data_IF_992047187379
#
_entry.id   IF_992047187379
#
_cell.length_a   1.000
_cell.length_b   1.000
_cell.length_c   1.000
_cell.angle_alpha   90.00
_cell.angle_beta   90.00
_cell.angle_gamma   90.00
#
_symmetry.space_group_name_H-M   'P 1'
#
loop_
_entity.id
_entity.type
_entity.pdbx_description
1 polymer ?
#
# COMPACT_ATOMS: atom_id res chain seq x y z
N UNK A 1 4.25 -6.93 2.82
CA UNK A 1 2.71 -5.91 2.61
C UNK A 1 3.15 -4.56 2.55
N UNK A 2 2.22 -3.97 1.63
CA UNK A 2 2.53 -2.39 1.52
C UNK A 2 1.70 -1.81 2.47
N UNK A 3 2.04 -0.70 2.76
CA UNK A 3 1.13 0.00 3.35
C UNK A 3 1.64 1.63 3.00
N UNK A 4 0.03 2.56 2.62
CA UNK A 4 -0.06 3.41 1.48
C UNK A 4 -0.94 4.62 2.17
N UNK A 5 -1.91 4.35 3.12
CA UNK A 5 -2.89 5.09 3.66
C UNK A 5 -4.14 4.09 3.25
N UNK A 6 -5.08 4.71 2.94
CA UNK A 6 -5.94 3.86 3.05
C UNK A 6 -6.25 2.71 2.07
N UNK A 7 -6.35 1.25 3.03
CA UNK A 7 -5.94 -0.01 2.15
C UNK A 7 -6.98 -0.51 0.95
N UNK A 8 -8.42 0.55 1.66
CA UNK A 8 -9.64 -0.24 0.13
C UNK A 8 -8.84 0.53 -1.68
N UNK A 9 -8.13 2.05 -1.49
CA UNK A 9 -7.43 2.40 -2.58
C UNK A 9 -6.40 1.44 -2.89
N UNK A 10 -5.44 1.24 -1.93
CA UNK A 10 -4.00 0.55 -1.78
C UNK A 10 -4.48 -1.02 -3.10
N UNK A 11 -5.38 -1.66 -2.22
CA UNK A 11 -6.44 -2.89 -2.64
C UNK A 11 -6.41 -2.43 -4.19
N UNK A 12 -7.77 -1.32 -4.64
CA UNK A 12 -7.71 -1.60 -5.95
C UNK A 12 -6.96 -1.44 -6.87
N UNK A 13 -5.51 -0.74 -6.25
CA UNK A 13 -4.46 -0.19 -7.37
C UNK A 13 -3.68 -1.61 -7.82
N UNK A 14 -3.64 -2.62 -7.12
CA UNK A 14 -2.87 -3.94 -7.71
C UNK A 14 -3.84 -4.93 -7.57
N UNK A 15 -5.28 -4.94 -7.35
CA UNK A 15 -6.36 -5.80 -7.99
C UNK A 15 -6.02 -6.04 -9.81
N UNK A 16 -6.07 -5.16 -10.61
CA UNK A 16 -5.76 -5.55 -11.93
C UNK A 16 -4.57 -5.36 -12.39
N UNK A 17 -3.40 -5.34 -11.77
CA UNK A 17 -1.85 -6.02 -12.30
C UNK A 17 -1.95 -7.30 -12.37
N UNK A 18 -1.44 -7.56 -13.45
CA UNK A 18 -1.09 -8.82 -13.97
C UNK A 18 0.00 -9.29 -13.28
N UNK A 19 0.01 -10.38 -13.12
CA UNK A 19 0.78 -11.51 -12.07
C UNK A 19 0.19 -10.98 -10.45
N UNK A 20 -0.07 -10.29 -10.45
CA UNK A 20 -1.32 -10.30 -8.80
C UNK A 20 -1.71 -11.04 -8.75
N UNK A 21 -1.83 -12.59 -7.89
CA UNK A 21 -2.74 -13.56 -7.25
C UNK A 21 -3.67 -13.53 -6.24
N UNK A 22 -3.19 -12.34 -5.50
CA UNK A 22 -3.90 -11.91 -4.26
C UNK A 22 -3.62 -10.75 -3.95
N UNK A 23 -4.28 -9.81 -3.29
CA UNK A 23 -4.42 -8.81 -2.71
C UNK A 23 -5.10 -9.30 -1.46
N UNK A 24 -5.20 -9.17 0.25
CA UNK A 24 -6.13 -8.78 1.10
C UNK A 24 -5.61 -7.96 1.73
N UNK A 25 -6.93 -6.75 2.44
CA UNK A 25 -6.47 -5.60 3.08
C UNK A 25 -6.43 -6.33 4.75
N UNK A 26 -5.21 -5.48 5.43
CA UNK A 26 -5.58 -5.96 6.89
C UNK A 26 -4.48 -4.83 7.42
N UNK A 27 -4.33 -5.18 8.86
CA UNK A 27 -3.52 -4.51 9.58
C UNK A 27 -2.68 -5.24 10.26
N UNK A 28 -1.00 -4.45 10.16
CA UNK A 28 0.14 -4.21 9.84
C UNK A 28 0.74 -4.11 11.18
N UNK A 29 2.01 -4.50 11.42
CA UNK A 29 3.13 -4.34 12.91
C UNK A 29 2.20 -2.99 13.52
N UNK A 30 1.64 -3.72 14.43
CA UNK A 30 1.09 -3.14 15.34
C UNK A 30 0.90 -4.13 16.89
N UNK A 31 0.71 -3.27 17.89
CA UNK A 31 0.94 -4.28 19.06
C UNK A 31 0.00 -4.75 19.71
N UNK A 32 -1.72 -4.32 19.32
CA UNK A 32 -2.61 -5.01 19.59
C UNK A 32 -2.65 -6.61 18.95
N UNK A 33 -3.55 -8.01 19.74
CA UNK A 33 -3.20 -8.77 18.79
C UNK A 33 -4.91 -8.65 18.36
N UNK A 34 -4.98 -8.85 16.95
CA UNK A 34 -6.58 -9.03 16.16
C UNK A 34 -7.70 -8.11 16.11
N UNK A 35 -6.66 -7.23 16.20
CA UNK A 35 -7.41 -5.56 16.36
C UNK A 35 -8.43 -5.38 14.95
N UNK A 36 -10.03 -4.72 15.76
CA UNK A 36 -11.01 -4.36 14.83
C UNK A 36 -10.78 -3.08 14.13
N UNK A 37 -11.13 -2.76 13.19
CA UNK A 37 -11.79 -1.62 12.39
C UNK A 37 -11.36 -0.62 13.29
N UNK A 38 -12.12 0.40 13.86
CA UNK A 38 -12.34 0.83 14.87
C UNK A 38 -10.91 0.79 15.96
N UNK A 39 -10.80 -0.25 16.34
CA UNK A 39 -9.10 0.03 16.99
C UNK A 39 -8.16 0.60 16.63
N UNK A 40 -7.98 -0.18 15.18
CA UNK A 40 -7.17 0.81 14.36
C UNK A 40 -7.20 2.19 14.16
N UNK A 41 -8.57 2.46 13.69
CA UNK A 41 -8.91 3.86 13.55
C UNK A 41 -8.35 4.76 14.48
N UNK A 42 -8.26 4.32 15.74
CA UNK A 42 -7.98 4.79 17.08
C UNK A 42 -6.63 5.59 16.70
N UNK A 43 -5.95 4.67 15.75
CA UNK A 43 -4.56 5.37 16.05
C UNK A 43 -3.72 4.67 17.40
N UNK A 44 -4.14 4.05 18.23
CA UNK A 44 -3.96 3.25 19.48
C UNK A 44 -2.89 2.20 19.13
N UNK A 45 -3.67 1.17 18.59
CA UNK A 45 -3.18 -0.06 18.43
C UNK A 45 -1.65 0.02 17.85
N UNK A 46 -1.22 0.63 16.97
CA UNK A 46 -0.09 0.93 16.04
C UNK A 46 -0.19 0.23 15.06
N UNK A 47 -0.92 -0.50 14.45
CA UNK A 47 -1.28 -1.09 13.14
C UNK A 47 -1.29 -0.19 12.24
N UNK A 48 -0.54 -0.38 11.12
CA UNK A 48 -0.69 0.12 9.85
C UNK A 48 -2.12 -0.45 8.89
N UNK A 49 -2.90 0.48 7.85
CA UNK A 49 -3.48 -0.19 7.06
C UNK A 49 -2.89 -0.68 6.00
N UNK A 50 -2.70 -1.61 5.66
CA UNK A 50 -1.99 -2.72 4.85
C UNK A 50 -2.53 -3.78 3.70
N UNK A 51 -2.28 -4.03 2.46
CA UNK A 51 -2.06 -5.12 1.74
C UNK A 51 -1.06 -5.96 1.98
N UNK A 52 -1.61 -7.31 1.80
CA UNK A 52 -0.90 -8.43 1.38
C UNK A 52 -0.76 -8.52 -0.41
N UNK A 53 0.09 -8.93 -0.50
CA UNK A 53 0.35 -9.11 -2.04
C UNK A 53 0.54 -10.09 -2.07
N UNK A 54 0.22 -11.37 -2.90
CA UNK A 54 0.81 -12.81 -3.44
C UNK A 54 0.74 -12.35 -5.09
N UNK A 55 2.15 -12.68 -5.53
CA UNK A 55 2.31 -12.02 -6.91
C UNK A 55 2.89 -13.93 -7.43
N UNK A 56 2.94 -13.87 -8.80
CA UNK A 56 3.85 -14.60 -9.66
C UNK A 56 5.53 -14.14 -10.19
N UNK A 57 5.83 -14.30 -9.76
CA UNK A 57 7.41 -13.29 -10.10
C UNK A 57 7.85 -13.79 -11.90
N UNK A 58 7.18 -14.86 -12.15
CA UNK A 58 6.97 -14.81 -13.80
C UNK A 58 6.75 -13.71 -14.47
N UNK A 59 5.99 -13.26 -14.14
CA UNK A 59 4.60 -12.66 -15.02
C UNK A 59 5.06 -10.68 -14.20
N UNK A 60 5.09 -10.12 -13.14
CA UNK A 60 5.38 -9.70 -12.14
C UNK A 60 6.59 -9.59 -11.01
N UNK A 61 7.71 -8.50 -11.43
CA UNK A 61 8.82 -8.30 -10.19
C UNK A 61 8.58 -7.52 -9.48
N UNK A 62 8.91 -7.86 -8.24
CA UNK A 62 8.86 -7.05 -6.81
C UNK A 62 9.22 -5.51 -7.07
N UNK A 63 10.31 -5.15 -7.54
CA UNK A 63 10.74 -3.98 -8.03
C UNK A 63 9.00 -3.19 -8.97
N UNK A 64 8.92 -3.51 -9.78
CA UNK A 64 7.37 -3.01 -10.56
C UNK A 64 6.36 -3.08 -9.95
N UNK A 65 6.05 -3.74 -9.07
CA UNK A 65 5.11 -3.39 -7.42
C UNK A 65 5.75 -2.34 -6.98
N UNK A 66 6.57 -2.46 -6.38
CA UNK A 66 7.34 -1.18 -5.52
C UNK A 66 7.31 -0.10 -6.49
N UNK A 67 7.54 0.11 -7.59
CA UNK A 67 7.45 1.36 -8.58
C UNK A 67 5.59 1.88 -8.58
N UNK A 68 4.82 0.55 -8.67
CA UNK A 68 3.82 1.27 -8.75
C UNK A 68 2.78 2.08 -7.08
N UNK A 69 3.58 0.75 -6.04
CA UNK A 69 3.26 1.42 -5.05
C UNK A 69 3.66 2.99 -4.49
N UNK A 70 4.71 3.25 -5.01
CA UNK A 70 5.47 4.59 -4.89
C UNK A 70 4.52 5.78 -6.30
N UNK A 71 4.30 5.43 -7.26
CA UNK A 71 3.16 6.32 -7.94
C UNK A 71 1.76 6.59 -7.76
N UNK A 72 1.85 5.74 -6.65
CA UNK A 72 0.12 5.97 -6.13
C UNK A 72 -0.42 6.27 -4.68
N UNK A 73 0.83 6.78 -4.59
CA UNK A 73 0.32 7.42 -2.67
C UNK A 73 1.56 8.34 -2.47
N UNK A 74 1.66 9.58 -1.83
CA UNK A 74 2.55 10.13 -1.38
C UNK A 74 3.98 9.47 -0.78
N UNK A 75 4.75 9.12 -0.68
CA UNK A 75 6.07 9.08 0.53
C UNK A 75 6.58 9.83 1.34
N UNK A 76 6.47 11.05 1.08
CA UNK A 76 6.77 11.85 1.85
C UNK A 76 6.14 12.89 3.01
N UNK A 77 4.71 12.45 3.24
CA UNK A 77 4.18 12.71 4.15
C UNK A 77 4.23 11.88 5.34
N UNK A 78 4.80 11.97 6.40
CA UNK A 78 4.96 11.48 7.68
C UNK A 78 3.22 11.12 8.14
N UNK A 79 3.06 9.54 8.72
CA UNK A 79 1.51 9.25 9.30
C UNK A 79 0.63 10.19 8.57
N UNK A 80 0.72 10.01 7.14
CA UNK A 80 -0.64 10.79 6.82
C UNK A 80 -0.78 10.27 4.99
N UNK A 81 -1.74 10.47 4.21
CA UNK A 81 -1.99 9.98 3.33
C UNK A 81 -3.18 10.92 2.41
N UNK A 82 -2.98 12.19 1.99
CA UNK A 82 -3.76 13.23 1.63
C UNK A 82 -4.59 13.73 2.76
N UNK A 83 -5.79 13.37 2.82
CA UNK A 83 -6.94 13.75 4.17
C UNK A 83 -6.87 12.72 5.25
N UNK A 84 -5.83 11.61 4.99
CA UNK A 84 -6.18 10.39 5.86
C UNK A 84 -4.86 10.97 6.91
N UNK A 85 -5.55 11.10 7.88
CA UNK A 85 -4.73 11.42 8.74
C UNK A 85 -4.24 10.66 10.22
N UNK A 86 -2.94 10.05 10.61
CA UNK A 86 -2.81 9.29 11.29
C UNK A 86 -1.65 8.11 11.25
N UNK A 87 -1.43 7.37 12.43
CA UNK A 87 -0.05 6.18 11.97
C UNK A 87 -0.53 5.12 11.34
N UNK A 88 -1.80 4.88 11.32
CA UNK A 88 -2.69 3.86 10.82
C UNK A 88 -2.45 4.20 9.24
N UNK A 89 -1.95 5.22 8.58
CA UNK A 89 -1.91 5.93 7.20
C UNK A 89 -0.45 5.87 6.43
N UNK A 90 0.66 5.91 7.16
CA UNK A 90 2.05 5.74 6.91
C UNK A 90 2.21 5.19 5.97
N UNK A 91 3.56 5.49 5.39
CA UNK A 91 3.37 4.73 4.04
C UNK A 91 4.68 3.82 4.27
N UNK A 92 4.43 2.54 4.30
CA UNK A 92 5.59 1.26 4.93
C UNK A 92 5.84 0.14 3.98
N UNK A 93 6.45 -0.55 3.76
CA UNK A 93 6.97 -1.86 3.25
C UNK A 93 7.31 -2.84 4.47
N UNK A 94 6.68 -3.40 4.60
CA UNK A 94 6.91 -5.19 5.35
C UNK A 94 7.82 -5.87 4.53
N UNK A 95 8.91 -6.26 4.89
CA UNK A 95 9.51 -7.53 3.86
C UNK A 95 9.29 -8.87 5.16
N UNK A 96 8.99 -9.76 4.23
CA UNK A 96 9.19 -11.09 4.85
C UNK A 96 10.69 -11.68 4.81
N UNK A 97 11.56 -11.51 3.94
CA UNK A 97 12.53 -11.83 3.36
C UNK A 97 13.77 -10.78 3.43
N UNK A 98 15.02 -10.85 3.46
CA UNK A 98 16.17 -9.37 3.49
C UNK A 98 16.28 -9.02 2.14
N UNK A 99 15.92 -10.15 1.07
CA UNK A 99 16.00 -9.29 -0.17
C UNK A 99 15.02 -8.66 -1.15
N UNK A 100 14.02 -8.56 0.07
CA UNK A 100 12.87 -7.81 -0.40
C UNK A 100 13.10 -6.48 -0.01
N UNK A 101 13.39 -6.60 0.90
CA UNK A 101 13.98 -4.89 1.94
C UNK A 101 15.06 -4.70 0.98
N UNK A 102 16.10 -5.27 0.64
CA UNK A 102 17.14 -4.82 -0.56
C UNK A 102 16.44 -3.90 -1.38
N UNK A 103 15.64 -4.63 -2.14
CA UNK A 103 15.05 -4.20 -3.70
C UNK A 103 14.23 -2.66 -2.80
N UNK A 104 13.69 -3.31 -1.86
CA UNK A 104 12.85 -1.69 -1.71
C UNK A 104 13.53 -0.36 -1.43
N UNK A 105 14.71 -0.56 -0.37
CA UNK A 105 15.83 0.47 -0.76
C UNK A 105 16.62 0.97 -1.54
N UNK A 106 17.17 -0.27 -2.35
CA UNK A 106 17.73 0.06 -3.23
C UNK A 106 16.63 1.48 -4.32
N UNK A 107 15.17 0.66 -4.78
CA UNK A 107 14.18 1.72 -5.46
C UNK A 107 14.18 2.98 -4.84
N UNK A 108 14.07 3.28 -3.39
CA UNK A 108 14.23 4.47 -2.55
C UNK A 108 15.20 5.74 -2.69
N UNK A 109 16.68 4.86 -2.60
CA UNK A 109 18.06 5.58 -2.94
C UNK A 109 18.02 6.35 -4.86
N UNK A 110 16.98 5.22 -5.47
CA UNK A 110 17.10 5.81 -6.88
C UNK A 110 16.27 6.75 -6.89
N UNK A 111 14.71 7.40 -6.45
CA UNK A 111 14.06 7.80 -6.81
C UNK A 111 14.65 9.16 -5.75
N UNK A 112 15.17 9.08 -4.42
CA UNK A 112 15.75 10.12 -3.61
C UNK A 112 16.98 10.75 -4.71
N UNK A 113 18.10 10.12 -5.36
CA UNK A 113 19.24 10.46 -6.35
C UNK A 113 18.33 11.16 -7.27
N UNK A 114 17.82 10.83 -7.85
CA UNK A 114 16.56 11.46 -8.58
C UNK A 114 15.91 12.94 -8.77
N UNK A 115 15.96 13.17 -7.44
CA UNK A 115 14.58 13.96 -6.61
C UNK A 115 13.15 13.86 -7.42
N UNK A 116 12.93 12.55 -6.93
CA UNK A 116 11.58 12.27 -7.61
C UNK A 116 10.44 13.34 -7.03
N UNK A 117 10.60 13.18 -5.52
CA UNK A 117 9.41 14.13 -4.75
C UNK A 117 9.77 15.56 -4.46
N UNK A 118 10.60 15.67 -4.44
CA UNK A 118 11.34 16.70 -4.45
C UNK A 118 11.74 17.32 -3.02
N UNK A 119 11.19 16.23 -2.27
CA UNK A 119 11.24 16.28 -0.42
C UNK A 119 12.04 14.20 -0.14
N UNK A 120 12.49 14.55 0.97
CA UNK A 120 12.83 13.03 1.66
C UNK A 120 11.78 11.98 1.40
N UNK A 121 11.96 11.36 0.84
CA UNK A 121 11.06 9.94 1.37
C UNK A 121 10.85 9.41 2.90
N UNK A 122 10.15 8.93 3.20
CA UNK A 122 9.78 8.40 4.84
C UNK A 122 9.08 7.62 5.02
N UNK A 123 9.04 6.59 3.79
CA UNK A 123 8.76 5.27 3.43
C UNK A 123 9.06 4.49 4.88
N UNK A 124 8.78 3.75 5.60
CA UNK A 124 9.17 2.80 6.40
C UNK A 124 9.41 1.82 5.87
N UNK A 125 11.01 0.88 5.98
CA UNK A 125 11.07 -0.46 6.18
C UNK A 125 11.43 -0.99 7.04
N UNK A 126 10.95 -2.17 7.45
CA UNK A 126 10.84 -2.86 8.01
C UNK A 126 10.62 -4.47 8.07
N UNK A 127 10.81 -5.21 8.91
CA UNK A 127 10.79 -7.09 8.43
C UNK A 127 9.02 -6.59 9.27
N UNK A 128 8.04 -7.58 8.65
CA UNK A 128 6.70 -8.43 8.58
C UNK A 128 6.74 -8.84 10.54
N UNK A 129 6.19 -8.14 11.17
CA UNK A 129 6.27 -8.20 12.81
C UNK A 129 4.76 -9.12 12.62
N UNK A 130 3.65 -8.80 12.40
CA UNK A 130 2.20 -9.03 12.66
C UNK A 130 1.12 -8.79 11.36
N UNK A 131 0.79 -9.54 10.99
CA UNK A 131 -0.40 -9.32 9.74
C UNK A 131 -1.60 -9.96 10.56
N UNK A 132 -2.69 -9.24 10.58
CA UNK A 132 -4.58 -9.33 11.14
C UNK A 132 -5.28 -9.16 9.93
N UNK A 133 -6.04 -10.00 9.22
CA UNK A 133 -6.32 -9.62 7.91
C UNK A 133 -7.67 -8.77 8.39
N UNK A 134 -8.21 -7.91 7.78
CA UNK A 134 -9.25 -7.09 8.12
C UNK A 134 -10.80 -7.84 7.58
N UNK A 135 -11.41 -7.71 8.17
CA UNK A 135 -13.05 -8.00 8.66
C UNK A 135 -13.37 -8.06 6.59
N UNK A 136 -14.30 -8.97 7.02
CA UNK A 136 -14.92 -9.40 5.37
C UNK A 136 -15.22 -7.89 4.23
N UNK A 137 -16.02 -7.22 5.31
CA UNK A 137 -16.58 -6.07 4.98
C UNK A 137 -15.68 -4.86 4.04
N UNK A 138 -14.38 -5.34 4.62
CA UNK A 138 -13.02 -4.40 3.65
C UNK A 138 -12.37 -4.88 2.95
N UNK A 139 -12.29 -6.22 2.48
CA UNK A 139 -11.84 -6.70 1.18
C UNK A 139 -12.32 -6.68 -0.24
N UNK A 140 -11.64 -6.02 -1.10
CA UNK A 140 -12.49 -5.52 -2.40
C UNK A 140 -13.55 -4.40 -2.11
N UNK A 141 -12.83 -3.27 -1.38
CA UNK A 141 -14.13 -2.69 -0.63
C UNK A 141 -14.60 -1.46 -1.89
N UNK A 142 -13.64 -1.23 -2.66
CA UNK A 142 -13.67 -0.05 -3.74
C UNK A 142 -14.52 -1.30 -5.33
N UNK A 143 -14.00 -2.40 -5.56
CA UNK A 143 -14.83 -3.53 -6.13
C UNK A 143 -15.99 -3.84 -6.11
N UNK A 144 -16.96 -3.23 -5.02
CA UNK A 144 -17.99 -3.74 -4.58
C UNK A 144 -18.77 -2.48 -4.06
N UNK A 145 -18.50 -1.71 -4.05
CA UNK A 145 -18.58 -0.34 -3.87
C UNK A 145 -18.15 1.06 -4.56
N UNK A 146 -18.16 0.71 -6.45
CA UNK A 146 -17.67 1.40 -6.91
C UNK A 146 -17.99 3.07 -7.28
N UNK A 147 -19.09 3.76 -6.21
CA UNK A 147 -19.70 4.89 -6.45
C UNK A 147 -19.53 5.19 -5.22
N UNK A 148 -19.36 4.88 -4.06
CA UNK A 148 -18.67 4.97 -3.23
C UNK A 148 -17.89 6.52 -3.13
N UNK A 149 -18.46 7.48 -2.36
CA UNK A 149 -17.72 9.03 -2.72
C UNK A 149 -16.29 9.17 -2.29
N UNK A 150 -16.17 8.58 -1.39
CA UNK A 150 -14.44 8.30 -1.12
C UNK A 150 -13.43 7.97 -1.67
N UNK A 151 -13.79 6.41 -2.15
CA UNK A 151 -13.43 5.93 -3.17
C UNK A 151 -12.96 6.65 -4.11
N UNK A 152 -14.55 7.33 -4.86
CA UNK A 152 -13.91 8.15 -6.23
C UNK A 152 -13.27 9.24 -6.00
N UNK A 153 -13.22 10.39 -4.85
CA UNK A 153 -12.12 11.10 -4.63
C UNK A 153 -11.04 10.76 -4.25
N UNK A 154 -10.80 9.18 -3.87
CA UNK A 154 -9.38 9.00 -3.39
C UNK A 154 -8.75 8.26 -4.29
N UNK A 155 -9.08 6.59 -4.60
CA UNK A 155 -8.68 5.93 -5.15
C UNK A 155 -9.16 6.05 -7.02
N UNK A 156 -9.80 7.07 -6.93
CA UNK A 156 -10.40 6.89 -8.95
C UNK A 156 -8.62 7.79 -9.44
N UNK A 157 -8.75 8.84 -9.13
CA UNK A 157 -7.08 9.54 -9.60
C UNK A 157 -5.81 8.58 -9.18
N UNK A 158 -5.75 7.76 -8.61
CA UNK A 158 -4.58 6.65 -8.33
C UNK A 158 -4.80 6.06 -9.57
N UNK A 159 -5.85 4.88 -9.71
CA UNK A 159 -6.16 3.98 -10.71
C UNK A 159 -5.94 4.72 -12.28
N UNK A 160 -6.23 5.85 -12.42
CA UNK A 160 -6.15 6.73 -13.66
C UNK A 160 -4.48 6.70 -14.08
N UNK A 161 -4.21 7.15 -12.70
CA UNK A 161 -2.38 7.28 -12.82
C UNK A 161 -2.03 6.05 -13.09
N UNK A 162 -2.26 5.04 -12.64
CA UNK A 162 -2.03 3.35 -12.88
C UNK A 162 -2.05 3.12 -14.43
N UNK A 163 -3.44 3.71 -15.11
CA UNK A 163 -3.55 3.19 -16.21
C UNK A 163 -3.24 4.02 -17.47
N UNK A 164 -2.14 4.97 -16.67
CA UNK A 164 -1.38 5.69 -18.03
C UNK A 164 -0.25 5.27 -18.02
N UNK A 165 0.14 5.12 -16.59
CA UNK A 165 1.83 5.08 -16.59
C UNK A 165 2.37 3.65 -16.87
N UNK A 166 1.06 2.26 -16.19
CA UNK A 166 1.81 1.04 -15.90
C UNK A 166 0.38 0.30 -17.34
N UNK A 167 -0.09 0.78 -17.69
CA UNK A 167 -1.08 0.09 -18.87
C UNK A 167 -0.56 -1.43 -19.13
N UNK A 168 0.50 -1.61 -19.53
CA UNK A 168 1.44 -2.70 -20.08
C UNK A 168 1.39 -3.55 -18.89
N UNK A 169 1.37 -3.54 -17.83
CA UNK A 169 0.99 -4.36 -16.24
C UNK A 169 -0.01 -4.43 -15.58
N UNK A 170 -0.97 -4.06 -16.91
CA UNK A 170 -2.74 -4.41 -16.43
C UNK A 170 -3.31 -5.54 -17.18
N UNK A 171 -4.33 -6.11 -16.58
CA UNK A 171 -5.29 -7.14 -16.98
C UNK A 171 -6.75 -6.94 -18.21
#
# INVERSE_FOLDING_TARGET
MLAGGCFWCTEAVFEPVRGVLEVESGYANGHWPQPTYEQVCSGRSGHAEAVRLVFDPAQVGLRTLLEIFFATHDPTTLNRQGADVGSQYRSAIYSTEPEQERVARQLIDELQAADAFGVPIVTELAPLQRFDAAEAEHQRFFARHPHNGYCLAVAAPKLRHVRQQFAQWLR
#
